data_IF_767751648947
#
_entry.id   IF_767751648947
#
_cell.length_a   1.000
_cell.length_b   1.000
_cell.length_c   1.000
_cell.angle_alpha   90.00
_cell.angle_beta   90.00
_cell.angle_gamma   90.00
#
_symmetry.space_group_name_H-M   'P 1'
#
loop_
_entity.id
_entity.type
_entity.pdbx_description
1 polymer ?
#
# COMPACT_ATOMS: atom_id res chain seq x y z
N UNK A 1 -23.40 5.12 4.40
CA UNK A 1 -22.87 6.47 3.74
C UNK A 1 -22.66 7.29 4.88
N UNK A 2 -23.73 7.49 5.75
CA UNK A 2 -23.67 8.49 7.14
C UNK A 2 -22.75 8.03 8.70
N UNK A 3 -23.21 6.81 8.34
CA UNK A 3 -22.51 6.10 9.37
C UNK A 3 -20.86 6.21 9.20
N UNK A 4 -20.33 6.11 8.09
CA UNK A 4 -19.08 6.30 7.70
C UNK A 4 -18.36 8.04 7.57
N UNK A 5 -19.33 8.54 7.38
CA UNK A 5 -18.90 10.15 7.87
C UNK A 5 -18.31 10.31 9.14
N UNK A 6 -19.25 9.35 10.04
CA UNK A 6 -19.33 9.80 11.23
C UNK A 6 -18.12 9.50 12.14
N UNK A 7 -17.46 8.07 11.35
CA UNK A 7 -16.41 7.29 11.87
C UNK A 7 -15.33 8.36 11.26
N UNK A 8 -15.20 8.77 10.15
CA UNK A 8 -13.99 9.64 9.76
C UNK A 8 -14.14 10.59 10.21
N UNK A 9 -15.19 11.29 10.97
CA UNK A 9 -15.24 12.83 11.75
C UNK A 9 -14.31 12.42 13.13
N UNK A 10 -14.78 11.57 13.64
CA UNK A 10 -14.39 10.94 15.13
C UNK A 10 -12.88 10.58 14.62
N UNK A 11 -12.14 10.24 13.97
CA UNK A 11 -11.13 9.83 13.63
C UNK A 11 -10.30 10.63 13.09
N UNK A 12 -10.51 12.12 12.82
CA UNK A 12 -10.03 13.27 12.19
C UNK A 12 -9.76 13.55 10.99
N UNK A 13 -10.51 12.23 10.06
CA UNK A 13 -10.21 12.57 9.07
C UNK A 13 -11.05 14.31 8.01
N UNK A 14 -10.17 15.56 7.08
CA UNK A 14 -10.55 16.33 6.94
C UNK A 14 -11.92 16.19 6.14
N UNK A 15 -12.59 17.03 6.15
CA UNK A 15 -13.91 17.84 6.01
C UNK A 15 -13.78 17.11 4.51
N UNK A 16 -12.85 17.74 3.72
CA UNK A 16 -12.70 17.54 2.19
C UNK A 16 -11.98 16.09 1.34
N UNK A 17 -11.67 14.68 2.51
CA UNK A 17 -11.52 13.61 2.02
C UNK A 17 -13.11 13.33 2.35
N UNK A 18 -13.98 13.52 3.36
CA UNK A 18 -15.55 13.11 3.61
C UNK A 18 -16.43 13.81 2.39
N UNK A 19 -16.04 14.96 1.95
CA UNK A 19 -16.80 15.64 1.04
C UNK A 19 -16.39 14.91 -0.80
N UNK A 20 -15.28 14.05 -0.50
CA UNK A 20 -14.94 13.67 -1.68
C UNK A 20 -15.46 12.20 -1.99
N UNK A 21 -15.69 11.72 -1.07
CA UNK A 21 -16.43 10.06 -0.88
C UNK A 21 -17.75 10.37 -1.50
N UNK A 22 -18.43 11.37 -0.82
CA UNK A 22 -19.57 11.69 -0.78
C UNK A 22 -19.97 11.87 -2.39
N UNK A 23 -19.18 12.30 -2.89
CA UNK A 23 -19.02 13.15 -4.75
C UNK A 23 -19.00 11.35 -5.56
N UNK A 24 -18.30 10.44 -4.72
CA UNK A 24 -18.44 9.16 -5.69
C UNK A 24 -19.35 8.97 -6.32
N UNK A 25 -19.47 8.58 -7.34
CA UNK A 25 -20.47 7.59 -8.22
C UNK A 25 -20.17 6.17 -7.57
N UNK A 26 -20.94 5.75 -6.48
CA UNK A 26 -20.82 4.32 -6.52
C UNK A 26 -21.58 3.26 -7.49
N UNK A 27 -20.23 2.85 -7.29
CA UNK A 27 -20.90 1.47 -8.04
C UNK A 27 -19.62 0.10 -7.90
N UNK A 28 -20.42 -1.28 -8.57
CA UNK A 28 -19.73 -2.51 -8.67
C UNK A 28 -17.84 -2.26 -8.20
N UNK A 29 -17.52 -3.20 -7.25
CA UNK A 29 -16.08 -2.60 -6.88
C UNK A 29 -15.64 -1.72 -6.18
N UNK A 30 -16.36 -0.41 -6.24
CA UNK A 30 -16.16 0.29 -5.71
C UNK A 30 -17.75 0.83 -4.62
N UNK A 31 -18.02 0.16 -3.32
CA UNK A 31 -19.06 0.71 -2.67
C UNK A 31 -18.71 0.89 -1.72
N UNK A 32 -19.53 2.11 -0.90
CA UNK A 32 -19.17 2.40 0.63
C UNK A 32 -19.65 1.53 1.97
N UNK A 33 -19.35 1.23 2.42
CA UNK A 33 -19.73 -0.45 3.76
C UNK A 33 -21.05 0.40 3.91
N UNK A 34 -21.59 -0.60 4.23
CA UNK A 34 -23.43 -0.30 5.04
C UNK A 34 -22.57 -0.54 6.50
N UNK A 35 -23.75 0.18 7.44
CA UNK A 35 -23.50 0.46 8.75
C UNK A 35 -22.97 -0.71 9.41
N UNK A 36 -24.10 -1.77 9.28
CA UNK A 36 -24.03 -3.36 10.14
C UNK A 36 -22.64 -3.99 9.66
N UNK A 37 -22.39 -3.78 8.41
CA UNK A 37 -21.08 -4.53 7.54
C UNK A 37 -19.60 -4.05 8.26
N UNK A 38 -19.94 -2.34 8.30
CA UNK A 38 -18.90 -1.06 8.40
C UNK A 38 -18.13 -1.37 10.22
N UNK A 39 -19.87 -1.84 10.94
CA UNK A 39 -19.30 -1.81 12.42
C UNK A 39 -18.64 -3.25 12.57
N UNK A 40 -19.37 -4.54 11.77
CA UNK A 40 -18.70 -5.89 12.08
C UNK A 40 -17.39 -5.68 11.60
N UNK A 41 -16.60 -5.31 10.89
CA UNK A 41 -15.67 -5.12 10.11
C UNK A 41 -14.68 -4.32 10.84
N UNK A 42 -15.28 -3.12 11.25
CA UNK A 42 -14.11 -2.37 12.19
C UNK A 42 -14.01 -3.29 13.68
N UNK A 43 -14.73 -3.90 14.29
CA UNK A 43 -14.52 -5.15 15.06
C UNK A 43 -13.74 -5.93 15.06
N UNK A 44 -13.35 -6.36 13.77
CA UNK A 44 -12.47 -7.52 13.03
C UNK A 44 -11.05 -6.46 13.08
N UNK A 45 -11.03 -5.57 12.55
CA UNK A 45 -9.69 -4.93 11.97
C UNK A 45 -9.30 -4.42 13.62
N UNK A 46 -9.89 -3.90 14.82
CA UNK A 46 -9.34 -4.23 15.90
C UNK A 46 -8.71 -5.28 16.95
N UNK A 47 -8.98 -6.10 16.48
CA UNK A 47 -8.43 -7.49 16.73
C UNK A 47 -7.24 -7.50 16.19
N UNK A 48 -6.80 -7.18 14.90
CA UNK A 48 -5.58 -7.68 14.64
C UNK A 48 -4.81 -6.38 14.72
N UNK A 49 -3.25 -6.46 14.87
CA UNK A 49 -2.54 -5.40 15.04
C UNK A 49 -2.50 -4.85 13.31
N UNK A 50 -2.26 -5.31 12.99
CA UNK A 50 -1.92 -4.87 11.34
C UNK A 50 -3.42 -4.33 10.85
N UNK A 51 -4.09 -4.61 11.03
CA UNK A 51 -5.46 -3.78 10.38
C UNK A 51 -6.00 -2.74 11.81
N UNK A 52 -5.44 -2.50 12.98
CA UNK A 52 -6.05 -1.89 13.65
C UNK A 52 -5.89 -0.28 13.34
N UNK A 53 -5.02 0.10 13.06
CA UNK A 53 -4.74 1.40 12.36
C UNK A 53 -5.74 2.17 10.90
N UNK A 54 -6.70 1.05 10.49
CA UNK A 54 -7.25 1.13 9.12
C UNK A 54 -8.78 1.25 9.40
N UNK A 55 -9.83 2.11 8.70
CA UNK A 55 -10.77 2.50 8.31
C UNK A 55 -11.14 1.98 7.07
N UNK A 56 -12.10 0.81 7.05
CA UNK A 56 -12.36 0.57 6.20
C UNK A 56 -13.35 1.33 5.12
N UNK A 57 -12.83 2.54 3.98
CA UNK A 57 -14.32 3.03 3.18
C UNK A 57 -15.05 2.95 1.92
N UNK A 58 -14.31 2.03 1.01
CA UNK A 58 -14.58 1.14 0.43
C UNK A 58 -14.68 -0.33 0.33
N UNK A 59 -15.76 -0.76 -0.26
CA UNK A 59 -15.32 -2.59 -0.60
C UNK A 59 -15.85 -2.97 -2.19
N UNK A 60 -15.58 -4.46 -2.30
CA UNK A 60 -15.90 -4.80 -3.52
C UNK A 60 -17.15 -5.82 -3.84
N UNK A 61 -17.75 -5.88 -1.94
CA UNK A 61 -18.63 -7.18 -1.46
C UNK A 61 -18.11 -8.13 -1.82
N UNK A 62 -16.71 -8.79 -1.96
CA UNK A 62 -15.69 -9.90 -1.70
C UNK A 62 -15.06 -9.88 -0.19
N UNK A 63 -14.93 -9.43 0.51
CA UNK A 63 -14.37 -9.21 1.17
C UNK A 63 -12.99 -8.76 1.20
N UNK A 64 -12.88 -7.79 0.17
CA UNK A 64 -11.74 -6.65 -0.24
C UNK A 64 -11.86 -5.61 0.17
N UNK A 65 -11.38 -4.36 0.56
CA UNK A 65 -11.22 -3.39 1.08
C UNK A 65 -10.82 -1.93 0.79
N UNK A 66 -11.00 -0.82 0.50
CA UNK A 66 -9.84 0.48 0.37
C UNK A 66 -9.80 0.61 1.68
N UNK A 67 -9.00 1.01 2.19
CA UNK A 67 -8.76 1.83 3.74
C UNK A 67 -8.22 2.56 3.71
N UNK A 68 -8.49 3.61 4.80
CA UNK A 68 -7.73 4.91 5.07
C UNK A 68 -7.24 4.52 6.20
N UNK A 69 -5.83 5.16 6.87
CA UNK A 69 -4.93 4.76 7.76
C UNK A 69 -5.53 6.05 9.10
N UNK A 70 -6.43 5.70 9.87
CA UNK A 70 -6.87 6.68 10.81
C UNK A 70 -5.67 7.83 11.86
N UNK A 71 -4.44 6.57 12.02
CA UNK A 71 -3.48 6.93 12.75
C UNK A 71 -2.02 6.34 12.36
N UNK A 72 -1.22 6.64 13.16
CA UNK A 72 0.49 6.34 13.03
C UNK A 72 0.95 7.15 12.14
N UNK A 73 2.25 6.76 11.51
CA UNK A 73 2.89 7.70 10.69
C UNK A 73 2.12 7.51 9.02
N UNK A 74 1.60 6.86 8.58
CA UNK A 74 0.58 6.81 8.02
C UNK A 74 -1.22 7.53 7.73
N UNK A 75 -1.32 8.02 8.72
CA UNK A 75 -2.50 8.78 8.48
C UNK A 75 -2.90 9.62 7.80
N UNK A 76 -4.06 9.20 7.00
CA UNK A 76 -4.30 10.06 6.12
C UNK A 76 -4.21 9.12 4.90
N UNK A 77 -3.45 8.51 4.76
CA UNK A 77 -3.02 7.43 3.66
C UNK A 77 -3.80 6.40 3.55
N UNK A 78 -4.38 6.17 1.99
CA UNK A 78 -4.90 4.71 1.48
C UNK A 78 -4.30 3.97 0.99
N UNK A 79 -4.96 2.64 1.55
CA UNK A 79 -3.95 1.14 1.28
C UNK A 79 -5.35 0.57 0.79
N UNK A 80 -4.94 -1.04 -0.12
CA UNK A 80 -5.76 -1.80 -0.12
C UNK A 80 -5.42 -3.39 0.33
N UNK A 81 -6.62 -3.54 0.93
CA UNK A 81 -6.51 -4.59 1.65
C UNK A 81 -7.46 -5.94 0.93
N UNK A 82 -6.87 -6.91 0.18
CA UNK A 82 -7.16 -8.21 0.05
C UNK A 82 -6.85 -8.92 1.12
N UNK A 83 -7.88 -9.95 0.82
CA UNK A 83 -8.48 -11.10 1.93
C UNK A 83 -7.62 -12.44 1.79
N UNK A 84 -6.90 -12.46 -0.06
CA UNK A 84 -5.79 -13.36 -0.50
C UNK A 84 -4.78 -13.14 -0.52
N UNK A 85 -3.88 -11.78 -0.32
CA UNK A 85 -2.61 -11.24 -0.30
C UNK A 85 -2.94 -10.01 0.31
N UNK A 86 -2.08 -10.23 1.34
CA UNK A 86 -2.36 -8.91 2.43
C UNK A 86 -1.05 -7.83 1.96
N UNK A 87 -1.58 -6.86 1.52
CA UNK A 87 -0.42 -6.06 1.48
C UNK A 87 -0.93 -4.20 1.54
N UNK A 88 -0.57 -3.88 2.85
CA UNK A 88 -0.87 -2.86 3.28
C UNK A 88 -0.60 -1.22 2.86
N UNK A 89 0.91 -1.66 2.18
CA UNK A 89 1.74 -0.31 1.75
C UNK A 89 0.51 0.96 0.83
N UNK A 90 1.05 1.89 0.84
CA UNK A 90 0.08 3.28 1.11
C UNK A 90 0.02 2.85 -0.90
N UNK A 91 -1.12 3.05 -1.10
CA UNK A 91 -1.36 3.56 -2.71
C UNK A 91 -1.84 5.01 -3.13
N UNK A 92 -2.75 5.60 -2.44
CA UNK A 92 -2.37 6.84 -2.52
C UNK A 92 -2.55 7.94 -1.34
N UNK A 93 -2.42 9.14 -1.41
CA UNK A 93 -1.96 9.88 -0.52
C UNK A 93 -3.07 10.12 0.16
N UNK A 94 -3.98 10.55 -0.39
CA UNK A 94 -5.26 10.76 0.61
C UNK A 94 -6.48 9.94 -0.02
N UNK A 95 -7.72 9.96 0.38
CA UNK A 95 -9.21 9.92 -0.14
C UNK A 95 -9.58 10.70 -1.28
N UNK A 96 -8.80 11.91 -1.13
CA UNK A 96 -9.58 12.79 -2.58
C UNK A 96 -8.46 12.34 -3.92
N UNK A 97 -7.75 11.92 -3.50
CA UNK A 97 -6.30 10.86 -4.70
C UNK A 97 -7.20 10.09 -4.89
N UNK A 98 -7.42 8.70 -4.34
CA UNK A 98 -8.70 8.15 -4.73
C UNK A 98 -9.54 8.25 -5.29
N UNK A 99 -10.70 9.35 -5.01
CA UNK A 99 -11.76 9.44 -5.69
C UNK A 99 -11.62 9.66 -6.96
N UNK A 100 -10.44 10.53 -7.15
CA UNK A 100 -10.58 11.41 -8.20
C UNK A 100 -9.94 10.31 -9.20
N UNK A 101 -8.62 9.36 -8.98
CA UNK A 101 -8.85 8.18 -9.59
C UNK A 101 -9.40 7.01 -10.34
N UNK A 102 -10.77 6.69 -9.00
CA UNK A 102 -11.67 6.07 -9.53
C UNK A 102 -12.56 6.80 -10.20
N UNK A 103 -13.09 8.15 -9.93
CA UNK A 103 -13.73 8.78 -11.24
C UNK A 103 -13.08 8.76 -12.52
N UNK A 104 -12.08 9.14 -12.57
CA UNK A 104 -10.91 9.50 -13.70
C UNK A 104 -11.01 7.74 -14.81
N UNK A 105 -11.49 6.41 -14.34
CA UNK A 105 -11.17 5.55 -14.22
C UNK A 105 -12.70 4.86 -14.63
N UNK A 106 -13.83 5.25 -15.31
CA UNK A 106 -15.08 4.19 -14.96
C UNK A 106 -15.10 3.04 -15.28
N UNK A 107 -13.88 2.74 -16.42
CA UNK A 107 -13.85 1.44 -17.22
C UNK A 107 -13.22 0.16 -16.54
N UNK A 108 -12.39 0.47 -15.09
CA UNK A 108 -12.08 -0.24 -14.12
C UNK A 108 -12.94 -0.97 -12.95
N UNK A 109 -13.20 -2.25 -12.82
CA UNK A 109 -14.50 -2.78 -12.70
C UNK A 109 -14.14 -2.73 -11.15
N UNK A 110 -13.04 -2.73 -10.31
CA UNK A 110 -12.20 -2.85 -8.87
C UNK A 110 -11.00 -2.57 -8.89
N UNK A 111 -10.83 -2.96 -7.61
CA UNK A 111 -9.67 -1.81 -7.35
C UNK A 111 -7.83 -2.74 -7.99
N UNK A 112 -8.22 -3.63 -8.19
CA UNK A 112 -7.26 -4.91 -9.18
C UNK A 112 -6.87 -4.20 -10.76
N UNK A 113 -8.43 -3.96 -11.25
CA UNK A 113 -8.05 -3.21 -12.23
C UNK A 113 -7.87 -1.77 -12.61
N UNK A 114 -7.35 -0.99 -11.37
CA UNK A 114 -6.89 0.73 -11.61
C UNK A 114 -5.63 0.36 -12.20
N UNK A 115 -5.18 1.14 -13.47
CA UNK A 115 -4.31 1.16 -13.64
C UNK A 115 -2.86 1.71 -12.85
N UNK A 116 -1.45 0.93 -12.91
CA UNK A 116 -0.44 1.18 -11.84
C UNK A 116 -0.26 3.04 -11.92
N UNK A 117 -0.24 3.47 -13.21
CA UNK A 117 -0.04 4.70 -13.52
C UNK A 117 -0.02 5.71 -12.60
N UNK A 118 -2.09 5.30 -12.61
CA UNK A 118 -2.70 6.48 -11.21
C UNK A 118 -2.46 6.96 -10.17
N UNK A 119 -1.87 5.55 -9.88
CA UNK A 119 -1.80 5.06 -8.33
C UNK A 119 -0.20 6.66 -7.87
N UNK A 120 -0.80 6.96 -6.39
CA UNK A 120 0.30 7.64 -5.91
C UNK A 120 1.43 7.14 -5.79
N UNK A 121 1.64 5.61 -4.84
CA UNK A 121 2.57 5.13 -4.43
C UNK A 121 2.73 3.77 -5.48
N UNK A 122 3.95 2.75 -5.33
CA UNK A 122 5.19 3.14 -5.14
C UNK A 122 5.44 4.48 -5.70
N UNK A 123 6.28 5.30 -5.08
CA UNK A 123 6.80 6.59 -5.77
C UNK A 123 7.28 6.31 -7.07
N UNK A 124 6.64 6.85 -8.50
CA UNK A 124 7.17 6.59 -9.28
C UNK A 124 8.45 7.64 -10.11
N UNK A 125 8.58 8.81 -9.09
CA UNK A 125 8.97 10.08 -9.62
C UNK A 125 9.73 10.31 -8.62
N UNK A 126 10.98 11.35 -8.52
CA UNK A 126 11.29 12.00 -7.17
C UNK A 126 10.79 13.18 -7.44
N UNK A 127 10.07 14.02 -8.34
CA UNK A 127 9.74 15.41 -8.42
C UNK A 127 8.36 15.07 -7.38
N UNK A 128 7.30 13.62 -7.82
CA UNK A 128 6.36 13.75 -6.24
C UNK A 128 6.50 13.29 -5.13
N UNK A 129 8.34 13.51 -4.63
CA UNK A 129 8.48 13.13 -3.06
C UNK A 129 7.78 14.00 -2.27
N UNK A 130 7.61 13.98 -1.20
CA UNK A 130 7.75 15.48 -0.25
C UNK A 130 8.15 15.23 0.68
N UNK A 131 8.54 16.63 1.37
CA UNK A 131 8.89 16.18 3.04
C UNK A 131 8.60 15.77 3.53
N UNK A 132 7.13 15.59 3.88
CA UNK A 132 6.29 14.33 4.29
C UNK A 132 6.36 13.03 4.07
N UNK A 133 6.57 12.40 3.37
CA UNK A 133 6.99 11.11 2.34
C UNK A 133 8.03 10.82 3.30
N UNK A 134 9.20 11.61 3.40
CA UNK A 134 10.51 11.33 3.65
C UNK A 134 10.64 11.48 5.48
N UNK A 135 9.81 12.27 6.18
CA UNK A 135 9.61 12.31 7.43
C UNK A 135 9.09 10.97 7.81
N UNK A 136 8.05 10.31 6.96
CA UNK A 136 7.12 9.05 7.34
C UNK A 136 8.16 7.73 7.23
N UNK A 137 8.99 7.98 5.70
CA UNK A 137 9.75 7.33 6.21
C UNK A 137 10.90 6.43 7.08
N UNK A 138 10.97 7.25 7.35
CA UNK A 138 12.31 7.31 7.95
C UNK A 138 11.64 7.10 9.88
N UNK A 139 10.29 7.50 10.17
CA UNK A 139 9.57 6.88 11.04
C UNK A 139 9.04 5.43 10.84
N UNK A 140 8.56 5.21 9.81
CA UNK A 140 8.35 3.80 9.73
C UNK A 140 9.66 2.77 9.67
N UNK A 141 11.08 3.43 9.65
CA UNK A 141 12.33 2.36 9.77
C UNK A 141 12.76 2.65 11.20
N UNK A 142 12.23 3.47 11.95
CA UNK A 142 12.40 3.46 13.59
C UNK A 142 11.51 1.97 13.94
N UNK A 143 9.96 2.73 13.40
CA UNK A 143 9.23 1.40 14.24
C UNK A 143 9.69 -0.38 13.14
N UNK A 144 10.18 -0.26 12.41
CA UNK A 144 10.45 -1.72 11.59
C UNK A 144 11.66 -2.11 12.13
N UNK A 145 12.48 -1.25 12.66
CA UNK A 145 13.85 -1.67 13.92
C UNK A 145 13.17 -2.31 15.16
N UNK A 146 12.09 -1.87 15.82
CA UNK A 146 11.80 -1.99 17.11
C UNK A 146 10.44 -2.97 17.28
N UNK A 147 10.02 -3.49 16.01
CA UNK A 147 9.03 -4.19 15.70
C UNK A 147 9.20 -5.55 15.94
N UNK A 148 8.73 -6.69 16.84
CA UNK A 148 9.07 -7.52 17.08
C UNK A 148 8.10 -8.91 15.93
N UNK A 149 6.82 -8.31 15.80
CA UNK A 149 5.86 -9.16 15.13
C UNK A 149 6.19 -8.89 13.50
N UNK A 150 5.91 -10.24 13.31
CA UNK A 150 6.45 -10.39 11.94
C UNK A 150 5.48 -9.69 10.93
N UNK A 151 4.45 -9.66 11.00
CA UNK A 151 3.58 -9.54 10.19
C UNK A 151 3.10 -7.76 10.28
N UNK A 152 3.49 -7.16 11.43
CA UNK A 152 3.40 -6.34 11.44
C UNK A 152 4.88 -5.28 11.12
N UNK A 153 5.68 -6.19 11.33
CA UNK A 153 7.22 -5.87 10.60
C UNK A 153 7.26 -5.94 9.12
N UNK A 154 6.57 -6.95 8.67
CA UNK A 154 6.25 -7.37 6.78
C UNK A 154 5.46 -6.01 6.38
N UNK A 155 4.66 -5.57 7.09
CA UNK A 155 4.17 -4.09 6.14
C UNK A 155 4.69 -2.72 6.40
N UNK A 156 5.10 -2.78 7.55
CA UNK A 156 5.87 -1.63 7.88
C UNK A 156 7.08 -1.85 6.75
N UNK A 157 7.60 -2.86 6.58
CA UNK A 157 8.83 -2.69 5.39
C UNK A 157 8.14 -2.82 3.70
N UNK A 158 6.95 -3.23 3.51
CA UNK A 158 5.95 -2.66 2.38
C UNK A 158 6.25 -1.42 2.16
N UNK A 159 5.65 -0.39 3.16
CA UNK A 159 5.20 0.82 3.40
C UNK A 159 6.65 1.17 3.17
N UNK A 160 7.36 1.51 3.88
CA UNK A 160 8.88 1.82 3.44
C UNK A 160 9.42 1.66 2.05
N UNK A 161 9.47 0.12 1.66
CA UNK A 161 9.74 0.17 0.18
C UNK A 161 8.68 1.36 -0.95
N UNK A 162 7.56 0.97 -0.66
CA UNK A 162 6.64 2.00 -1.75
C UNK A 162 6.69 3.61 -1.44
N UNK A 163 7.56 3.96 -0.44
CA UNK A 163 7.59 5.16 0.05
C UNK A 163 9.31 5.62 -0.42
N UNK A 164 10.20 4.57 -1.25
CA UNK A 164 11.43 4.73 -1.47
C UNK A 164 11.23 5.27 -2.76
N UNK A 165 11.48 6.39 -2.62
CA UNK A 165 12.19 7.43 -4.20
C UNK A 165 12.90 6.66 -4.97
N UNK A 166 12.91 6.87 -6.40
CA UNK A 166 13.76 5.82 -7.68
C UNK A 166 14.99 6.18 -7.61
N UNK A 167 15.26 7.39 -6.99
CA UNK A 167 17.24 7.91 -7.15
C UNK A 167 17.43 7.29 -5.60
N UNK A 168 16.78 6.50 -4.64
CA UNK A 168 17.07 5.81 -3.53
C UNK A 168 17.25 4.24 -3.57
N UNK A 169 16.99 3.73 -4.33
CA UNK A 169 16.74 2.29 -4.38
C UNK A 169 17.38 1.51 -3.92
N UNK A 170 18.89 2.15 -3.69
CA UNK A 170 19.83 1.45 -3.06
C UNK A 170 19.70 1.09 -1.43
N UNK A 171 18.99 2.12 -0.79
CA UNK A 171 18.67 1.95 0.33
C UNK A 171 17.32 0.31 0.57
N UNK A 172 17.27 -0.15 -0.53
CA UNK A 172 16.40 -0.88 -0.21
C UNK A 172 16.95 -2.33 -0.17
N UNK A 173 18.68 -2.46 -0.33
CA UNK A 173 19.60 -3.90 -0.73
C UNK A 173 19.03 -4.63 0.69
N UNK A 174 19.30 -4.29 2.01
CA UNK A 174 19.17 -4.81 3.10
C UNK A 174 17.69 -5.85 3.17
N UNK A 175 16.56 -5.34 2.29
CA UNK A 175 15.64 -5.82 2.78
C UNK A 175 15.53 -7.27 1.52
N UNK A 176 16.83 -6.81 0.50
CA UNK A 176 16.72 -8.31 -0.20
C UNK A 176 17.43 -9.39 0.72
N UNK A 177 18.14 -9.36 1.54
CA UNK A 177 19.41 -10.32 2.64
C UNK A 177 17.94 -11.16 3.57
N UNK A 178 16.74 -9.80 3.42
CA UNK A 178 15.60 -10.60 4.92
C UNK A 178 15.44 -11.94 4.90
N UNK A 179 15.33 -12.27 5.97
CA UNK A 179 15.09 -13.59 6.72
C UNK A 179 13.22 -13.71 6.36
N UNK A 180 12.40 -12.93 5.69
CA UNK A 180 11.50 -13.03 5.25
C UNK A 180 11.04 -13.21 4.15
N UNK A 181 10.41 -13.98 3.53
CA UNK A 181 10.29 -14.35 2.23
C UNK A 181 9.57 -13.27 1.42
N UNK A 182 8.73 -12.59 2.16
CA UNK A 182 7.50 -11.80 1.45
C UNK A 182 8.53 -10.32 1.07
N UNK A 183 9.19 -9.97 2.24
CA UNK A 183 10.09 -8.49 2.58
C UNK A 183 10.86 -9.18 1.44
N UNK A 184 11.37 -9.90 1.03
CA UNK A 184 12.69 -10.07 0.42
C UNK A 184 12.07 -10.06 -1.47
N UNK A 185 10.64 -10.92 -1.66
CA UNK A 185 9.98 -11.16 -3.00
C UNK A 185 9.77 -9.62 -3.17
N UNK A 186 9.58 -8.71 -2.24
CA UNK A 186 8.44 -7.47 -2.59
C UNK A 186 9.83 -5.99 -2.87
N UNK A 187 10.70 -6.46 -1.86
CA UNK A 187 11.98 -5.44 -2.42
C UNK A 187 12.52 -5.60 -3.87
N UNK A 188 12.63 -6.56 -4.53
CA UNK A 188 12.91 -7.37 -5.52
C UNK A 188 11.99 -7.10 -6.55
N UNK A 189 10.66 -6.81 -6.56
CA UNK A 189 9.33 -6.45 -6.92
C UNK A 189 9.30 -4.76 -7.37
N UNK A 190 9.80 -4.20 -6.17
CA UNK A 190 10.16 -2.58 -6.42
C UNK A 190 11.25 -2.01 -7.85
N UNK A 191 12.25 -2.95 -7.30
CA UNK A 191 13.62 -2.83 -8.38
C UNK A 191 13.24 -3.17 -9.84
N UNK A 192 12.73 -3.99 -9.60
CA UNK A 192 11.94 -4.36 -11.39
C UNK A 192 10.73 -3.39 -11.82
N UNK A 193 9.82 -3.00 -11.07
CA UNK A 193 9.10 -2.31 -10.87
C UNK A 193 9.78 -0.87 -11.53
N UNK A 194 10.88 0.20 -11.10
CA UNK A 194 11.87 0.90 -11.32
C UNK A 194 12.95 0.80 -12.46
N UNK A 195 13.04 -0.48 -12.84
CA UNK A 195 13.94 -0.99 -13.72
C UNK A 195 15.21 -0.27 -13.64
N UNK A 196 15.50 -0.86 -11.84
CA UNK A 196 16.95 -0.38 -11.61
C UNK A 196 18.20 -0.86 -12.15
N UNK A 197 18.62 -0.42 -12.90
CA UNK A 197 19.71 -1.14 -13.37
C UNK A 197 20.92 -1.47 -12.42
N UNK A 198 21.35 -0.66 -11.11
CA UNK A 198 22.27 -1.41 -10.39
C UNK A 198 22.19 -2.67 -9.74
N UNK A 199 21.14 -2.96 -9.44
CA UNK A 199 20.81 -4.28 -9.24
C UNK A 199 20.52 -5.77 -9.58
N UNK A 200 20.99 -5.22 -11.30
CA UNK A 200 21.10 -6.67 -11.97
C UNK A 200 21.96 -7.64 -11.45
N UNK A 201 22.92 -7.34 -10.64
CA UNK A 201 23.91 -8.07 -10.32
C UNK A 201 23.25 -9.14 -8.95
N UNK A 202 22.88 -8.76 -8.34
CA UNK A 202 22.10 -9.21 -7.09
C UNK A 202 20.86 -9.98 -7.31
N UNK A 203 20.25 -9.29 -8.28
CA UNK A 203 18.81 -10.24 -9.39
C UNK A 203 19.29 -11.64 -9.78
N UNK A 204 20.16 -11.30 -10.26
CA UNK A 204 20.91 -12.46 -11.22
C UNK A 204 21.30 -13.41 -10.15
N UNK A 205 22.00 -13.25 -9.15
CA UNK A 205 22.04 -14.23 -7.93
C UNK A 205 20.87 -14.59 -7.21
N UNK A 206 19.75 -14.21 -6.83
CA UNK A 206 18.85 -14.28 -6.25
C UNK A 206 17.71 -14.93 -7.09
N UNK A 207 18.26 -14.87 -8.21
CA UNK A 207 17.24 -16.08 -8.97
C UNK A 207 17.67 -17.61 -8.76
N UNK A 208 18.59 -17.86 -7.82
CA UNK A 208 19.55 -19.36 -7.43
C UNK A 208 19.37 -19.15 -5.72
N UNK A 209 19.70 -17.90 -5.48
CA UNK A 209 19.48 -17.94 -4.01
C UNK A 209 18.45 -17.74 -3.24
N UNK A 210 17.53 -16.83 -3.15
CA UNK A 210 16.44 -16.16 -2.59
C UNK A 210 15.95 -17.83 -2.44
N UNK A 211 14.77 -17.19 -1.53
CA UNK A 211 13.40 -18.24 -1.64
C UNK A 211 12.81 -18.15 -2.51
N UNK A 212 12.09 -19.54 -3.05
CA UNK A 212 11.08 -19.72 -3.92
C UNK A 212 10.11 -18.82 -5.06
N UNK A 213 9.66 -17.69 -3.86
CA UNK A 213 9.14 -16.61 -4.30
C UNK A 213 9.92 -15.17 -5.01
N UNK A 214 10.96 -15.38 -4.30
CA UNK A 214 12.30 -14.19 -4.40
C UNK A 214 12.57 -14.99 -6.03
N UNK A 215 13.10 -15.87 -5.91
CA UNK A 215 13.16 -16.61 -7.24
C UNK A 215 12.50 -16.30 -8.81
N UNK A 216 11.57 -16.23 -8.65
CA UNK A 216 10.49 -16.10 -9.42
C UNK A 216 10.73 -14.40 -9.55
N UNK A 217 10.67 -13.58 -8.47
CA UNK A 217 9.91 -12.45 -8.60
C UNK A 217 11.35 -11.72 -8.99
N UNK A 218 12.61 -12.21 -8.84
CA UNK A 218 13.90 -12.01 -9.45
C UNK A 218 14.18 -12.08 -11.12
N UNK A 219 13.42 -13.32 -11.52
CA UNK A 219 13.56 -13.41 -13.06
C UNK A 219 12.25 -12.73 -13.79
N UNK A 220 11.38 -11.97 -13.15
CA UNK A 220 10.24 -10.55 -13.59
C UNK A 220 10.81 -9.70 -13.38
N UNK A 221 12.01 -9.45 -12.47
CA UNK A 221 12.76 -8.12 -12.59
C UNK A 221 13.47 -7.85 -13.65
N UNK A 222 14.78 -8.87 -13.74
CA UNK A 222 15.14 -8.47 -14.73
C UNK A 222 14.80 -8.66 -15.89
N UNK A 223 13.69 -9.51 -16.24
CA UNK A 223 12.95 -8.87 -17.66
C UNK A 223 12.62 -7.75 -17.87
N UNK A 224 11.86 -7.08 -16.99
CA UNK A 224 11.29 -5.63 -16.79
C UNK A 224 12.57 -4.51 -17.27
N UNK A 225 13.75 -5.26 -16.29
CA UNK A 225 15.06 -3.88 -16.82
C UNK A 225 15.79 -4.41 -18.26
N UNK A 226 15.39 -5.42 -18.66
CA UNK A 226 16.05 -5.44 -20.35
C UNK A 226 17.44 -6.30 -19.86
N UNK A 227 17.68 -7.07 -18.63
CA UNK A 227 18.72 -7.90 -18.39
C UNK A 227 18.46 -9.74 -18.31
#
# INVERSE_FOLDING_TARGET
MEHLKKILKENGFPVTAIAALEKLDSRDGFEPLEADDLEETMEFFEEQPVLAELVPILTDNNSNYICAYKSGPLAGKVCYFSHEETSLDPKFRNIENLVTAISGNPDSGDFTELPVEILDYPLKDKERLTGEDSNIKERLYVMYNQEEDDEVKTQLAFSIMSLTPPDKLEELYPFLDSDDMYIQERAIDILGFHRYVPAVGKLTELQTTAFHNGQGAAARALKRINA
#
